data_IF_385408205162
#
_entry.id   IF_385408205162
#
_cell.length_a   1.000
_cell.length_b   1.000
_cell.length_c   1.000
_cell.angle_alpha   90.00
_cell.angle_beta   90.00
_cell.angle_gamma   90.00
#
_symmetry.space_group_name_H-M   'P 1'
#
loop_
_entity.id
_entity.type
_entity.pdbx_description
1 polymer ?
#
# COMPACT_ATOMS: atom_id res chain seq x y z
N UNK A 1 3.05 -6.80 4.38
CA UNK A 1 3.55 -7.82 5.24
C UNK A 1 2.88 -8.98 5.00
N UNK A 2 3.24 -10.66 5.11
CA UNK A 2 2.72 -11.82 5.89
C UNK A 2 2.58 -11.40 6.70
N UNK A 3 0.75 -11.94 6.72
CA UNK A 3 0.67 -12.59 8.30
C UNK A 3 1.62 -13.34 9.17
N UNK A 4 2.47 -13.42 10.97
CA UNK A 4 2.68 -14.35 11.52
C UNK A 4 4.54 -13.94 10.96
N UNK A 5 4.68 -13.41 10.15
CA UNK A 5 6.18 -12.96 10.20
C UNK A 5 7.05 -11.68 10.94
N UNK A 6 8.21 -11.89 11.53
CA UNK A 6 8.75 -10.56 12.26
C UNK A 6 8.80 -9.84 10.66
N UNK A 7 8.97 -8.53 10.38
CA UNK A 7 9.13 -7.30 10.03
C UNK A 7 10.50 -7.42 9.30
N UNK A 8 11.09 -7.43 7.80
CA UNK A 8 12.09 -7.30 7.39
C UNK A 8 13.24 -5.97 7.85
N UNK A 9 14.29 -6.53 7.90
CA UNK A 9 15.12 -5.43 8.46
C UNK A 9 14.89 -4.40 6.85
N UNK A 10 15.16 -2.81 8.04
CA UNK A 10 15.27 -1.63 7.13
C UNK A 10 16.44 -1.24 6.41
N UNK A 11 16.59 -1.72 5.29
CA UNK A 11 17.75 -1.00 4.08
C UNK A 11 18.41 0.09 4.38
N UNK A 12 19.55 0.62 5.11
CA UNK A 12 20.38 1.35 4.56
C UNK A 12 19.92 2.58 3.77
N UNK A 13 20.27 2.42 2.40
CA UNK A 13 19.75 2.99 1.32
C UNK A 13 18.15 2.22 0.62
N UNK A 14 17.58 2.77 0.91
CA UNK A 14 16.36 2.29 0.54
C UNK A 14 15.97 2.41 -0.69
N UNK A 15 15.07 1.58 -1.89
CA UNK A 15 15.00 1.50 -3.14
C UNK A 15 13.68 1.28 -3.23
N UNK A 16 12.68 1.60 -4.59
CA UNK A 16 11.57 1.15 -5.00
C UNK A 16 12.04 1.10 -6.95
N UNK A 17 12.14 -0.39 -6.99
CA UNK A 17 11.98 -0.44 -8.95
C UNK A 17 10.85 -0.60 -9.05
N UNK A 18 10.91 0.07 -10.44
CA UNK A 18 9.95 -0.16 -11.62
C UNK A 18 9.98 -0.85 -12.37
N UNK A 19 9.04 -1.54 -12.94
CA UNK A 19 9.29 -2.67 -13.98
C UNK A 19 7.89 -3.08 -14.55
N UNK A 20 7.59 -3.96 -15.11
CA UNK A 20 6.60 -4.36 -16.48
C UNK A 20 6.31 -3.57 -17.45
N UNK A 21 5.14 -3.45 -17.70
CA UNK A 21 4.46 -2.69 -19.12
C UNK A 21 5.23 -0.92 -18.99
N UNK A 22 6.97 -0.95 -19.18
CA UNK A 22 7.61 0.15 -19.37
C UNK A 22 8.50 0.02 -20.00
N UNK A 23 9.11 1.17 -20.71
CA UNK A 23 10.16 0.71 -21.60
C UNK A 23 11.74 0.92 -21.01
N UNK A 24 11.54 1.53 -19.86
CA UNK A 24 12.82 1.72 -18.87
C UNK A 24 12.45 0.85 -17.61
N UNK A 25 13.73 -0.02 -16.86
CA UNK A 25 13.27 -0.13 -16.00
C UNK A 25 14.01 1.46 -14.75
N UNK A 26 13.26 1.64 -13.94
CA UNK A 26 13.54 2.70 -13.13
C UNK A 26 13.99 2.47 -11.64
N UNK A 27 14.79 2.64 -11.23
CA UNK A 27 15.12 2.59 -9.30
C UNK A 27 15.03 3.82 -8.99
N UNK A 28 13.93 4.15 -7.67
CA UNK A 28 13.68 5.30 -7.46
C UNK A 28 14.15 5.23 -5.73
N UNK A 29 15.30 6.31 -5.40
CA UNK A 29 15.54 6.32 -4.28
C UNK A 29 15.41 7.60 -3.36
N UNK A 30 16.30 7.63 -2.29
CA UNK A 30 15.89 8.58 -1.18
C UNK A 30 16.22 10.01 -1.78
N UNK A 31 16.85 10.38 -2.91
CA UNK A 31 17.31 11.44 -3.82
C UNK A 31 16.10 11.70 -4.15
N UNK A 32 15.44 10.58 -5.47
CA UNK A 32 14.85 11.13 -6.45
C UNK A 32 13.76 11.51 -5.91
N UNK A 33 13.51 11.13 -4.40
CA UNK A 33 12.02 11.41 -3.63
C UNK A 33 12.64 12.70 -3.12
N UNK A 34 13.52 13.30 -2.69
CA UNK A 34 13.58 14.33 -2.01
C UNK A 34 13.49 15.95 -2.83
N UNK A 35 13.14 15.74 -3.99
CA UNK A 35 13.07 16.94 -5.20
C UNK A 35 11.63 16.64 -5.18
N UNK A 36 10.40 16.29 -4.80
CA UNK A 36 8.70 16.09 -4.61
C UNK A 36 8.57 16.89 -3.56
N UNK A 37 7.68 17.48 -3.96
CA UNK A 37 6.70 17.91 -2.27
C UNK A 37 6.62 17.02 -1.48
N UNK A 38 6.69 17.09 -0.16
CA UNK A 38 5.85 16.04 1.12
C UNK A 38 4.36 16.71 1.62
N UNK A 39 3.44 15.90 1.35
CA UNK A 39 2.45 15.85 2.04
C UNK A 39 2.09 15.41 3.85
N UNK A 40 1.12 15.84 3.82
CA UNK A 40 0.29 15.20 5.02
C UNK A 40 -1.40 14.71 4.74
N UNK A 41 -1.38 13.52 4.74
CA UNK A 41 -3.04 13.10 4.55
C UNK A 41 -3.17 12.83 5.93
N UNK A 42 -4.77 13.29 6.68
CA UNK A 42 -5.40 12.54 7.77
C UNK A 42 -6.17 11.49 6.91
N UNK A 43 -6.05 10.44 7.54
CA UNK A 43 -6.87 8.89 6.78
C UNK A 43 -6.86 7.83 7.86
N UNK A 44 -7.99 7.69 7.76
CA UNK A 44 -8.57 6.28 8.52
C UNK A 44 -7.79 5.18 8.00
N UNK A 45 -7.32 4.27 8.68
CA UNK A 45 -6.89 2.64 7.97
C UNK A 45 -7.75 1.85 8.99
N UNK A 46 -8.50 1.15 7.45
CA UNK A 46 -9.46 0.18 8.05
C UNK A 46 -8.90 -1.75 7.39
N UNK A 47 -9.52 -2.31 8.33
CA UNK A 47 -9.08 -3.71 8.27
C UNK A 47 -10.06 -4.34 7.68
N UNK A 48 -9.75 -5.44 7.07
CA UNK A 48 -10.71 -6.12 6.31
C UNK A 48 -11.56 -7.12 7.11
N UNK A 49 -10.55 -7.28 8.20
CA UNK A 49 -11.50 -7.87 9.42
C UNK A 49 -11.67 -7.16 10.44
N UNK A 50 -12.50 -6.37 9.78
CA UNK A 50 -13.56 -5.17 10.58
C UNK A 50 -13.23 -4.33 11.96
N UNK A 51 -11.46 -4.16 11.60
CA UNK A 51 -11.26 -3.41 12.79
C UNK A 51 -10.96 -2.06 12.14
N UNK A 52 -10.99 -0.64 13.02
CA UNK A 52 -10.75 0.34 12.22
C UNK A 52 -9.84 0.93 13.08
N UNK A 53 -8.50 2.01 12.96
CA UNK A 53 -7.87 3.24 13.75
C UNK A 53 -8.17 4.38 13.05
N UNK A 54 -9.19 5.66 13.51
CA UNK A 54 -9.73 6.38 12.36
C UNK A 54 -8.41 7.63 13.09
N UNK A 55 -8.37 8.84 12.39
CA UNK A 55 -7.61 10.28 12.46
C UNK A 55 -5.80 9.81 12.20
N UNK A 56 -5.65 8.96 11.22
CA UNK A 56 -4.05 8.41 11.25
C UNK A 56 -3.51 9.97 10.46
N UNK A 57 -2.11 10.31 10.87
CA UNK A 57 -1.81 11.43 10.06
C UNK A 57 -0.82 10.47 9.04
N UNK A 58 -0.37 10.60 8.39
CA UNK A 58 0.34 9.70 7.17
C UNK A 58 1.18 10.95 6.36
N UNK A 59 2.01 11.14 6.55
CA UNK A 59 3.12 11.77 5.54
C UNK A 59 3.92 11.31 4.87
N UNK A 60 4.77 11.45 3.41
CA UNK A 60 5.30 11.27 2.55
C UNK A 60 5.24 12.32 0.82
N UNK A 61 5.21 11.01 0.09
CA UNK A 61 4.52 12.06 -1.17
C UNK A 61 3.61 11.24 -1.96
N UNK A 62 3.05 11.81 -2.49
CA UNK A 62 1.61 11.73 -3.14
C UNK A 62 2.16 10.45 -4.18
N UNK A 63 1.32 9.73 -4.26
CA UNK A 63 2.02 8.30 -5.26
C UNK A 63 1.32 9.00 -7.06
N UNK A 64 0.48 9.80 -7.11
CA UNK A 64 0.84 10.78 -8.35
C UNK A 64 1.62 11.37 -8.63
N UNK A 65 2.04 12.82 -7.81
CA UNK A 65 3.48 12.84 -7.75
C UNK A 65 5.05 12.40 -8.48
N UNK A 66 4.86 11.51 -7.96
CA UNK A 66 5.55 10.39 -7.54
C UNK A 66 5.56 9.49 -9.41
N UNK A 67 4.32 9.26 -9.63
CA UNK A 67 3.83 8.79 -10.93
C UNK A 67 4.42 9.68 -12.00
N UNK A 68 4.12 11.17 -12.13
CA UNK A 68 3.61 11.73 -12.73
C UNK A 68 5.28 12.31 -13.44
N UNK A 69 5.91 12.89 -12.24
CA UNK A 69 7.50 13.38 -11.78
C UNK A 69 8.63 12.34 -12.19
N UNK A 70 8.58 11.28 -11.95
CA UNK A 70 9.43 10.44 -11.89
C UNK A 70 9.51 9.04 -12.53
N UNK A 71 8.04 8.50 -12.39
CA UNK A 71 7.47 7.21 -13.16
C UNK A 71 7.89 7.61 -14.75
N UNK A 72 6.72 8.65 -15.21
CA UNK A 72 6.62 8.87 -16.39
C UNK A 72 7.62 9.45 -17.70
N UNK A 73 8.61 10.31 -16.95
CA UNK A 73 9.87 10.51 -17.45
C UNK A 73 10.73 9.41 -17.69
N UNK A 74 11.31 8.57 -16.43
CA UNK A 74 12.38 8.00 -16.03
C UNK A 74 11.72 6.55 -16.67
N UNK A 75 10.90 5.81 -16.59
CA UNK A 75 9.97 4.79 -16.77
C UNK A 75 10.01 4.34 -18.23
N UNK A 76 8.78 5.37 -18.43
CA UNK A 76 8.24 5.50 -19.93
C UNK A 76 6.93 4.40 -19.81
N UNK A 77 5.82 4.31 -18.93
CA UNK A 77 4.69 3.56 -19.01
C UNK A 77 4.22 3.37 -20.10
N UNK A 78 3.84 2.59 -20.62
CA UNK A 78 2.59 1.68 -21.88
C UNK A 78 1.33 3.26 -21.83
N UNK A 79 0.60 3.84 -22.56
CA UNK A 79 -0.60 4.46 -22.57
C UNK A 79 -1.97 3.07 -22.42
N UNK A 80 -1.17 1.59 -22.70
CA UNK A 80 -2.33 0.85 -22.02
C UNK A 80 -2.32 0.44 -21.11
N UNK A 81 -1.39 1.31 -20.12
CA UNK A 81 -0.81 0.81 -18.61
C UNK A 81 -2.49 0.96 -18.09
N UNK A 82 -2.66 0.27 -17.33
CA UNK A 82 -3.77 0.23 -16.39
C UNK A 82 -3.95 -0.59 -14.49
N UNK A 83 -3.16 -1.11 -14.35
CA UNK A 83 -3.05 -1.26 -13.46
C UNK A 83 -2.00 -1.27 -12.80
N UNK A 84 -1.55 -1.30 -11.25
CA UNK A 84 -0.05 -0.78 -10.45
C UNK A 84 -0.31 -2.12 -9.55
N UNK A 85 0.93 -3.32 -9.68
CA UNK A 85 1.41 -3.48 -8.56
C UNK A 85 2.48 -3.21 -7.69
N UNK A 86 2.27 -3.30 -6.60
CA UNK A 86 2.68 -3.02 -5.42
C UNK A 86 3.38 -4.13 -4.89
N UNK A 87 4.70 -4.31 -4.55
CA UNK A 87 5.69 -5.41 -3.92
C UNK A 87 6.32 -5.08 -2.67
N UNK A 88 6.00 -5.86 -1.72
CA UNK A 88 7.04 -5.75 -0.52
C UNK A 88 8.08 -6.45 -0.67
N UNK A 89 8.93 -6.01 0.30
CA UNK A 89 10.20 -7.01 0.58
C UNK A 89 10.17 -8.14 1.09
N UNK A 90 9.37 -8.60 1.42
CA UNK A 90 8.75 -9.92 2.01
C UNK A 90 8.06 -10.81 0.59
N UNK A 91 7.96 -10.23 -0.25
CA UNK A 91 6.81 -10.84 -1.71
C UNK A 91 5.73 -10.95 -1.20
N UNK A 92 5.03 -9.86 -0.48
CA UNK A 92 3.72 -9.60 -0.34
C UNK A 92 3.76 -8.81 -1.31
N UNK A 93 2.24 -8.66 -1.84
CA UNK A 93 2.06 -7.91 -2.82
C UNK A 93 0.50 -7.34 -3.09
N UNK A 94 0.45 -6.37 -3.50
CA UNK A 94 -1.54 -5.81 -3.57
C UNK A 94 -1.30 -5.52 -4.97
N UNK A 95 -2.49 -5.43 -5.92
CA UNK A 95 -2.65 -4.59 -7.09
C UNK A 95 -3.99 -3.90 -6.82
N UNK A 96 -4.13 -2.69 -7.82
CA UNK A 96 -4.94 -2.15 -8.05
C UNK A 96 -5.19 -1.55 -9.38
N UNK A 97 -6.61 -1.21 -9.79
CA UNK A 97 -6.53 -0.36 -11.16
C UNK A 97 -5.59 0.99 -10.83
N UNK A 98 -4.92 1.89 -11.93
CA UNK A 98 -3.76 2.55 -12.23
C UNK A 98 -5.04 3.91 -11.21
N UNK A 99 -6.35 4.56 -11.99
CA UNK A 99 -6.68 5.38 -11.43
C UNK A 99 -7.01 5.06 -10.07
N UNK A 100 -7.24 3.99 -9.01
CA UNK A 100 -7.18 3.82 -7.41
C UNK A 100 -6.04 4.07 -7.12
N UNK A 101 -4.68 3.74 -7.88
CA UNK A 101 -3.33 4.19 -6.96
C UNK A 101 -3.40 5.63 -7.15
N UNK A 102 -3.34 5.79 -8.23
CA UNK A 102 -2.80 7.67 -8.13
C UNK A 102 -3.86 8.27 -7.83
N UNK A 103 -5.08 8.05 -7.11
CA UNK A 103 -6.15 8.76 -6.69
C UNK A 103 -5.07 9.88 -5.67
N UNK A 104 -5.83 11.35 -5.28
CA UNK A 104 -4.84 11.83 -4.36
C UNK A 104 -4.70 12.09 -2.98
N UNK A 105 -5.14 11.17 -2.58
CA UNK A 105 -4.74 11.06 -0.72
C UNK A 105 -3.82 9.75 -0.95
N UNK A 106 -3.03 8.89 -1.83
CA UNK A 106 -2.72 8.00 -1.62
C UNK A 106 -1.46 8.44 -1.77
N UNK A 107 -0.53 7.70 -1.00
CA UNK A 107 0.71 8.10 -0.25
C UNK A 107 1.52 7.40 -0.64
N UNK A 108 2.80 7.62 -1.37
CA UNK A 108 4.00 6.62 -0.31
C UNK A 108 4.84 7.30 0.77
N UNK A 109 4.29 7.12 1.77
CA UNK A 109 4.62 7.16 3.00
C UNK A 109 5.98 6.22 4.07
N UNK A 110 6.46 7.81 4.36
CA UNK A 110 7.65 7.31 4.77
C UNK A 110 7.74 7.72 6.68
N UNK A 111 6.27 8.53 7.11
CA UNK A 111 6.06 9.04 8.26
C UNK A 111 4.74 8.76 9.03
N UNK A 112 4.18 8.60 10.32
CA UNK A 112 2.95 8.33 10.53
C UNK A 112 3.23 8.99 11.83
N UNK A 113 2.24 10.21 11.98
CA UNK A 113 2.49 11.74 12.82
C UNK A 113 3.78 12.14 13.21
N UNK A 114 4.08 12.58 13.96
CA UNK A 114 5.55 13.31 14.04
C UNK A 114 6.61 12.33 14.05
N UNK A 115 6.72 11.01 13.65
CA UNK A 115 7.51 9.87 13.73
C UNK A 115 7.70 9.41 11.79
N UNK A 116 8.99 8.65 11.96
CA UNK A 116 9.58 8.02 10.86
C UNK A 116 8.85 6.90 11.01
N UNK A 117 8.33 5.73 10.31
CA UNK A 117 7.65 4.53 9.90
C UNK A 117 8.38 4.16 11.20
N UNK A 118 7.98 3.07 11.75
CA UNK A 118 8.58 1.87 12.58
C UNK A 118 8.82 0.55 11.63
N UNK A 119 9.84 -0.33 11.77
CA UNK A 119 9.65 -1.50 11.07
C UNK A 119 8.08 -1.97 10.50
N UNK A 120 7.18 -2.50 12.05
CA UNK A 120 5.99 -2.98 12.02
C UNK A 120 5.08 -2.24 11.17
N UNK A 121 5.45 -0.87 11.30
CA UNK A 121 4.51 -0.06 10.61
C UNK A 121 4.76 -0.27 8.99
N UNK A 122 5.87 -0.91 8.72
CA UNK A 122 6.53 -0.80 7.16
C UNK A 122 7.53 -0.17 6.59
N UNK A 123 8.28 0.24 7.25
CA UNK A 123 9.12 1.35 6.77
C UNK A 123 10.11 0.54 6.21
N UNK A 124 11.30 1.15 5.09
CA UNK A 124 11.05 3.07 5.30
C UNK A 124 10.09 3.40 4.59
N UNK A 125 9.34 2.63 3.32
CA UNK A 125 8.10 3.37 2.89
C UNK A 125 7.42 2.06 2.76
N UNK A 126 6.03 3.04 2.66
CA UNK A 126 4.53 1.87 2.55
C UNK A 126 4.11 2.84 1.59
N UNK A 127 3.00 1.91 0.52
CA UNK A 127 2.05 2.35 0.27
C UNK A 127 0.89 2.54 1.00
N UNK A 128 0.24 3.93 1.13
CA UNK A 128 -1.35 4.18 2.30
C UNK A 128 -2.05 4.13 1.06
N UNK A 129 -3.47 3.73 0.90
CA UNK A 129 -4.09 3.68 -0.02
C UNK A 129 -5.69 4.03 0.84
N UNK A 130 -5.88 4.96 1.24
CA UNK A 130 -7.05 5.37 2.17
C UNK A 130 -8.32 4.91 2.01
N UNK A 131 -8.63 5.26 0.97
CA UNK A 131 -10.33 4.85 0.79
C UNK A 131 -10.16 3.13 0.15
N UNK A 132 -9.09 2.31 0.85
CA UNK A 132 -9.21 0.78 0.32
C UNK A 132 -8.87 0.34 1.71
N UNK A 133 -9.29 -0.61 2.03
CA UNK A 133 -8.72 -1.69 3.15
C UNK A 133 -7.28 -2.08 3.07
N UNK A 134 -7.11 -2.19 4.61
CA UNK A 134 -5.51 -2.03 4.78
C UNK A 134 -4.51 -2.95 4.06
N UNK A 135 -4.95 -4.03 3.56
CA UNK A 135 -4.17 -5.03 2.61
C UNK A 135 -3.99 -4.55 1.42
N UNK A 136 -4.61 -3.13 0.92
CA UNK A 136 -3.55 -3.08 -0.25
C UNK A 136 -2.82 -1.87 -0.12
N UNK A 137 -2.77 -1.16 1.12
CA UNK A 137 -1.79 -0.30 1.93
C UNK A 137 -0.56 -1.13 1.96
N UNK A 138 0.35 -1.48 0.84
CA UNK A 138 1.57 -2.18 1.24
C UNK A 138 2.84 -1.98 1.97
N UNK A 139 3.01 -2.82 2.85
CA UNK A 139 4.18 -2.33 3.93
C UNK A 139 5.63 -2.58 3.39
N UNK A 140 6.85 -2.08 3.91
CA UNK A 140 8.07 -2.30 2.87
C UNK A 140 7.82 -2.02 1.51
N UNK A 141 7.58 -1.39 0.59
CA UNK A 141 8.11 -0.80 -0.55
C UNK A 141 8.90 -1.29 -1.06
N UNK A 142 8.93 -2.33 -1.76
CA UNK A 142 10.54 -2.58 -2.90
C UNK A 142 10.44 -2.51 -4.38
N UNK A 143 8.78 -2.81 -4.89
CA UNK A 143 8.75 -2.34 -6.00
C UNK A 143 7.39 -2.17 -6.93
N UNK A 144 7.07 -1.64 -8.10
CA UNK A 144 6.13 -1.49 -8.36
C UNK A 144 6.44 -1.94 -9.71
N UNK A 145 5.07 -2.39 -10.53
CA UNK A 145 5.30 -3.07 -11.22
C UNK A 145 4.11 -2.85 -12.27
N UNK A 146 3.97 -1.73 -13.48
CA UNK A 146 2.73 -1.46 -14.19
C UNK A 146 2.72 -3.02 -14.88
N UNK A 147 1.26 -2.93 -15.26
CA UNK A 147 0.02 -3.98 -15.99
C UNK A 147 -0.75 -3.27 -17.12
N UNK A 148 -1.36 -4.11 -18.26
CA UNK A 148 -2.20 -3.72 -19.17
C UNK A 148 -3.17 -4.37 -18.43
N UNK A 149 -3.31 -5.46 -18.03
CA UNK A 149 -4.63 -6.07 -17.48
C UNK A 149 -4.74 -6.24 -15.79
N UNK A 150 -5.13 -6.77 -14.84
CA UNK A 150 -5.16 -7.21 -13.52
C UNK A 150 -4.01 -8.25 -13.21
N UNK A 151 -2.99 -8.23 -12.46
CA UNK A 151 -1.94 -8.85 -12.69
C UNK A 151 -2.41 -9.78 -11.27
N UNK A 152 -2.08 -10.97 -11.30
CA UNK A 152 -1.87 -12.07 -9.73
C UNK A 152 -1.36 -11.27 -8.39
N UNK A 153 -1.95 -10.75 -7.89
CA UNK A 153 -1.47 -10.24 -6.02
C UNK A 153 -1.35 -11.33 -5.14
N UNK A 154 -1.02 -11.23 -4.24
CA UNK A 154 -1.02 -12.29 -2.99
C UNK A 154 -2.52 -12.34 -2.48
N UNK A 155 -2.72 -13.59 -1.56
CA UNK A 155 -3.90 -13.84 -1.33
C UNK A 155 -5.18 -14.11 -2.76
N UNK A 156 -4.68 -14.30 -3.82
CA UNK A 156 -5.43 -14.90 -4.96
C UNK A 156 -6.78 -14.08 -5.14
N UNK A 157 -7.84 -15.11 -4.87
CA UNK A 157 -9.34 -15.01 -5.37
C UNK A 157 -9.47 -14.23 -3.76
N UNK A 158 -9.16 -14.45 -3.01
CA UNK A 158 -9.45 -13.77 -1.27
C UNK A 158 -9.70 -12.36 -1.74
N UNK A 159 -8.36 -11.62 -2.24
CA UNK A 159 -8.20 -10.47 -2.49
C UNK A 159 -9.62 -9.79 -3.49
N UNK A 160 -10.19 -8.72 -3.13
CA UNK A 160 -11.14 -7.86 -3.58
C UNK A 160 -10.23 -7.31 -5.20
N UNK A 161 -10.52 -7.19 -6.34
CA UNK A 161 -9.96 -6.46 -7.44
C UNK A 161 -9.61 -5.00 -7.11
N UNK A 162 -10.79 -4.22 -6.45
CA UNK A 162 -10.51 -2.87 -5.73
C UNK A 162 -10.22 -2.79 -4.77
N UNK A 163 -11.36 -2.95 -3.84
CA UNK A 163 -11.29 -3.50 -2.19
C UNK A 163 -11.55 -2.16 -1.69
N UNK A 164 -12.35 -1.37 -1.57
CA UNK A 164 -12.89 0.00 -1.50
C UNK A 164 -13.84 -0.26 -0.19
N UNK A 165 -13.72 0.63 0.87
CA UNK A 165 -14.55 0.60 2.09
C UNK A 165 -15.61 0.98 2.00
N UNK A 166 -16.01 2.21 1.56
CA UNK A 166 -17.31 2.38 0.74
C UNK A 166 -18.39 1.22 0.70
N UNK A 167 -18.11 0.77 -0.47
CA UNK A 167 -18.83 -0.39 -1.07
C UNK A 167 -18.63 -1.73 -0.53
N UNK A 168 -17.98 -1.90 1.09
CA UNK A 168 -17.56 -3.60 1.41
C UNK A 168 -16.95 -4.56 1.05
N UNK A 169 -15.85 -3.68 -0.06
CA UNK A 169 -15.90 -4.72 -1.07
C UNK A 169 -14.17 -5.79 -0.03
N UNK A 170 -14.90 -6.51 0.83
CA UNK A 170 -13.80 -7.42 1.28
C UNK A 170 -13.36 -8.16 0.95
N UNK A 171 -14.09 -9.20 0.10
CA UNK A 171 -13.48 -10.72 -0.70
C UNK A 171 -13.78 -10.37 -2.26
N UNK A 172 -12.64 -10.87 -3.31
CA UNK A 172 -13.22 -10.97 -4.19
C UNK A 172 -14.27 -11.74 -5.34
N UNK A 173 -14.98 -12.55 -4.39
CA UNK A 173 -16.07 -13.41 -4.65
C UNK A 173 -17.02 -13.53 -3.95
N UNK A 174 -17.47 -13.03 -2.64
CA UNK A 174 -18.42 -13.23 -1.49
C UNK A 174 -18.65 -11.88 -0.89
N UNK A 175 -19.83 -11.52 -0.99
CA UNK A 175 -20.31 -10.22 -0.70
C UNK A 175 -19.93 -9.93 0.70
N UNK A 176 -19.33 -8.62 1.03
CA UNK A 176 -19.26 -8.47 1.79
C UNK A 176 -20.01 -8.21 3.53
N UNK A 177 -21.39 -7.89 3.02
CA UNK A 177 -22.49 -8.43 4.57
C UNK A 177 -22.07 -9.78 4.81
N UNK A 178 -21.79 -10.33 4.20
CA UNK A 178 -21.85 -12.16 4.51
C UNK A 178 -20.62 -12.49 5.15
N UNK A 179 -19.67 -11.98 5.01
CA UNK A 179 -18.07 -11.91 5.56
C UNK A 179 -18.59 -10.96 6.64
N UNK A 180 -18.62 -10.23 6.87
CA UNK A 180 -19.13 -9.41 8.10
C UNK A 180 -19.23 -10.25 9.56
N UNK A 181 -20.41 -10.64 9.59
CA UNK A 181 -20.34 -11.33 10.73
C UNK A 181 -19.46 -12.48 11.57
N UNK A 182 -18.88 -13.19 10.62
CA UNK A 182 -17.64 -14.28 10.61
C UNK A 182 -16.38 -13.32 10.95
N UNK A 183 -16.13 -12.41 10.02
CA UNK A 183 -14.85 -11.35 10.70
C UNK A 183 -14.98 -10.92 11.99
N UNK A 184 -16.36 -10.44 12.45
CA UNK A 184 -16.64 -9.73 14.19
C UNK A 184 -15.49 -10.66 14.64
N UNK A 185 -15.60 -12.33 14.67
CA UNK A 185 -14.57 -12.97 15.34
C UNK A 185 -13.63 -13.21 15.60
N UNK A 186 -12.83 -12.35 14.44
CA UNK A 186 -11.66 -12.39 14.13
C UNK A 186 -11.21 -10.70 14.50
N UNK A 187 -12.25 -9.77 15.14
CA UNK A 187 -11.71 -8.54 15.34
C UNK A 187 -10.69 -8.59 16.69
N UNK A 188 -10.94 -9.07 17.65
CA UNK A 188 -9.98 -8.71 19.06
C UNK A 188 -8.85 -9.52 18.90
N UNK A 189 -8.57 -11.02 18.07
CA UNK A 189 -7.36 -10.99 17.99
C UNK A 189 -6.49 -10.71 16.71
N UNK A 190 -7.08 -10.08 16.02
CA UNK A 190 -6.35 -8.83 14.79
C UNK A 190 -5.78 -7.64 15.47
N UNK A 191 -6.57 -6.91 16.52
CA UNK A 191 -6.76 -5.63 16.55
C UNK A 191 -5.82 -5.84 18.02
N UNK A 192 -5.71 -6.74 18.50
CA UNK A 192 -4.64 -6.74 19.35
C UNK A 192 -3.09 -7.02 19.04
N UNK A 193 -3.12 -7.76 17.58
CA UNK A 193 -2.29 -7.56 17.01
C UNK A 193 -1.45 -6.50 16.88
N UNK A 194 -2.25 -6.30 16.28
CA UNK A 194 -2.43 -4.56 15.13
C UNK A 194 -1.74 -3.32 16.48
N UNK A 195 -2.54 -3.20 18.01
CA UNK A 195 -2.40 -2.43 18.85
C UNK A 195 -0.83 -2.91 19.44
N UNK A 196 -0.91 -3.86 19.63
CA UNK A 196 0.78 -4.17 20.11
C UNK A 196 2.28 -4.49 19.22
N UNK A 197 1.54 -3.99 17.94
CA UNK A 197 2.71 -3.50 16.77
C UNK A 197 2.72 -2.29 17.06
N UNK A 198 1.30 -0.86 17.31
CA UNK A 198 1.54 0.24 17.19
C UNK A 198 2.15 0.79 18.43
N UNK A 199 1.84 0.05 19.55
CA UNK A 199 2.00 0.81 20.95
C UNK A 199 3.59 0.45 21.18
N UNK A 200 4.62 -0.19 20.11
CA UNK A 200 5.94 -0.25 20.53
C UNK A 200 6.68 0.87 20.17
N UNK A 201 7.45 1.36 21.11
CA UNK A 201 8.39 2.46 19.77
C UNK A 201 9.66 1.41 19.58
#
# INVERSE_FOLDING_TARGET
>A
MRPGLAPPPVPLHPTVTVTGDVAERLTIDADGLSALERVTVQADFHCVTTWSVPGLEWSGWRLRDVWDRLIVPGARPSDAASHLRAIASDRYSAALPLEDALADDVLLADRLGDHPLQPIHGAPWRLVVPAHYGYKSVKHLAALTVHRSRPRASGGSMQHPRGRVDFEERHGRIPGRVLRWPYRLLIVPTALRARRAVRRP
#
